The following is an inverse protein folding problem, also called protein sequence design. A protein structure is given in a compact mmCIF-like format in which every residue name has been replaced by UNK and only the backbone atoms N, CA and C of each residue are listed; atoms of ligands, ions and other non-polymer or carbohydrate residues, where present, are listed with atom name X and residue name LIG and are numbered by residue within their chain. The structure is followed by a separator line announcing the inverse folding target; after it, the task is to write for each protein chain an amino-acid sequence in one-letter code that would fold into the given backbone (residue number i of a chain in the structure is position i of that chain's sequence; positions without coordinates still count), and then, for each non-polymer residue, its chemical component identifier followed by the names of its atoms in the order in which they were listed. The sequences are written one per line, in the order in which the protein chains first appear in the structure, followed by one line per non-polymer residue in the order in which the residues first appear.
data_IF_046645591221
#
_entry.id   IF_046645591221
#
_cell.length_a   1.000
_cell.length_b   1.000
_cell.length_c   1.000
_cell.angle_alpha   90.00
_cell.angle_beta   90.00
_cell.angle_gamma   90.00
#
_symmetry.space_group_name_H-M   'P 1'
#
loop_
_entity.id
_entity.type
_entity.pdbx_description
1 polymer ?
#
# COMPACT_ATOMS: atom_id res chain seq x y z
N UNK A 1 13.17 -23.22 -0.60
CA UNK A 1 12.10 -22.08 0.33
C UNK A 1 12.04 -21.31 -0.28
N UNK A 2 11.36 -20.96 -1.32
CA UNK A 2 11.08 -19.34 -1.70
C UNK A 2 10.57 -19.14 -0.78
N UNK A 3 11.20 -17.48 0.13
CA UNK A 3 10.95 -16.49 0.61
C UNK A 3 10.03 -15.58 0.06
N UNK A 4 8.51 -15.88 -0.25
CA UNK A 4 7.92 -14.90 -0.90
C UNK A 4 8.06 -13.75 -0.20
N UNK A 5 8.28 -12.36 -0.17
CA UNK A 5 8.11 -11.27 0.25
C UNK A 5 7.00 -10.68 0.58
N UNK A 6 6.54 -10.37 1.17
CA UNK A 6 5.18 -10.09 1.37
C UNK A 6 5.16 -9.08 2.53
N UNK A 7 3.90 -8.18 2.32
CA UNK A 7 3.45 -7.29 3.81
C UNK A 7 4.80 -6.18 3.85
N UNK A 8 5.23 -5.84 4.00
CA UNK A 8 6.18 -4.46 5.56
C UNK A 8 7.48 -5.42 5.26
N UNK A 9 7.85 -6.46 4.82
CA UNK A 9 8.62 -6.91 4.42
C UNK A 9 9.13 -6.76 2.67
N UNK A 10 8.43 -6.55 2.24
CA UNK A 10 8.13 -6.61 0.90
C UNK A 10 8.28 -4.82 0.74
N UNK A 11 7.58 -3.98 1.27
CA UNK A 11 8.13 -2.96 0.88
C UNK A 11 9.14 -2.04 1.81
N UNK A 12 9.71 -2.62 3.13
CA UNK A 12 10.98 -2.73 3.29
C UNK A 12 12.58 -3.04 2.26
N UNK A 13 12.00 -4.14 1.32
CA UNK A 13 12.53 -4.24 0.32
C UNK A 13 12.72 -4.04 -0.81
N UNK A 14 11.58 -2.82 -0.99
CA UNK A 14 11.46 -2.21 -2.35
C UNK A 14 12.27 -0.59 -2.04
N UNK A 15 11.90 -0.19 -0.84
CA UNK A 15 12.71 0.87 -0.42
C UNK A 15 14.43 0.83 -0.56
N UNK A 16 14.63 -0.33 0.15
CA UNK A 16 15.88 -0.90 -0.34
C UNK A 16 16.70 -1.05 -1.62
N UNK A 17 15.63 -1.36 -2.55
CA UNK A 17 15.94 -1.00 -3.97
C UNK A 17 15.58 0.36 -4.91
N UNK A 18 15.37 1.03 -3.72
CA UNK A 18 15.28 2.86 -3.98
C UNK A 18 13.78 3.33 -4.77
N UNK A 19 12.88 2.42 -4.19
CA UNK A 19 11.33 2.66 -4.75
C UNK A 19 11.32 4.11 -3.47
N UNK A 20 10.86 5.01 -4.06
CA UNK A 20 10.74 6.49 -3.56
C UNK A 20 9.70 6.49 -2.82
N UNK A 21 8.32 6.01 -3.25
CA UNK A 21 6.94 6.62 -2.99
C UNK A 21 5.86 5.10 -3.51
N UNK A 22 6.07 3.97 -2.23
CA UNK A 22 5.07 3.16 -2.36
C UNK A 22 3.75 3.08 -1.87
N UNK A 23 2.57 2.99 -2.32
CA UNK A 23 1.06 3.17 -2.30
C UNK A 23 1.15 1.82 -0.93
N UNK A 24 0.83 2.46 0.26
CA UNK A 24 0.47 1.47 1.25
C UNK A 24 -0.60 1.46 1.94
N UNK A 25 -1.56 0.53 2.51
CA UNK A 25 -2.22 0.44 3.47
C UNK A 25 -1.09 0.45 4.98
N UNK A 26 -1.65 0.87 6.03
CA UNK A 26 -0.74 1.55 6.86
C UNK A 26 -1.32 0.93 8.45
N UNK A 27 -0.94 0.47 9.42
CA UNK A 27 -1.49 0.29 10.40
C UNK A 27 -0.29 -0.16 11.89
N UNK A 28 -1.09 0.25 13.04
CA UNK A 28 0.22 0.30 14.06
C UNK A 28 -0.30 -1.45 14.58
N UNK A 29 -0.95 -2.25 14.36
CA UNK A 29 -0.78 -3.54 15.15
C UNK A 29 0.08 -4.73 14.32
N UNK A 30 -0.48 -4.46 13.00
CA UNK A 30 -0.09 -5.89 12.55
C UNK A 30 -0.38 -5.47 10.14
N UNK A 31 0.43 -6.34 9.26
CA UNK A 31 0.34 -6.23 8.35
C UNK A 31 -0.91 -7.10 8.07
N UNK A 32 -1.69 -7.74 8.86
CA UNK A 32 -3.01 -8.36 8.37
C UNK A 32 -4.08 -7.36 8.83
N UNK A 33 -3.63 -6.63 9.94
CA UNK A 33 -4.80 -5.43 10.19
C UNK A 33 -4.47 -4.45 8.86
N UNK A 34 -3.62 -4.36 8.49
CA UNK A 34 -3.30 -3.00 7.03
C UNK A 34 -4.04 -3.75 6.04
N UNK A 35 -4.05 -5.43 5.92
CA UNK A 35 -4.57 -5.63 4.95
C UNK A 35 -6.34 -5.58 5.03
N UNK A 36 -6.85 -5.90 6.44
CA UNK A 36 -8.41 -6.31 6.46
C UNK A 36 -9.07 -4.82 6.16
N UNK A 37 -8.14 -3.47 6.73
CA UNK A 37 -8.91 -2.46 6.51
C UNK A 37 -9.49 -1.59 5.32
N UNK A 38 -8.70 -2.60 4.07
CA UNK A 38 -8.99 -2.55 2.75
C UNK A 38 -10.95 -2.59 2.32
N UNK A 39 -11.39 -2.90 3.17
CA UNK A 39 -13.03 -3.30 2.75
C UNK A 39 -13.32 -1.78 3.21
N UNK A 40 -12.54 -1.13 4.21
CA UNK A 40 -13.44 0.47 4.43
C UNK A 40 -12.36 1.38 4.81
N UNK A 41 -11.33 1.18 4.25
CA UNK A 41 -9.50 1.88 4.74
C UNK A 41 -10.15 3.34 4.56
N UNK A 42 -9.63 3.94 5.85
CA UNK A 42 -8.97 5.47 5.98
C UNK A 42 -7.53 5.60 6.32
N UNK A 43 -7.02 4.77 6.61
CA UNK A 43 -5.90 5.05 6.16
C UNK A 43 -4.91 4.17 5.27
N UNK A 44 -4.72 5.19 4.09
CA UNK A 44 -3.69 4.96 3.19
C UNK A 44 -2.28 6.20 2.98
N UNK A 45 -1.19 5.39 2.88
CA UNK A 45 -0.39 6.72 2.59
C UNK A 45 0.70 6.39 1.03
N UNK A 46 1.42 7.08 1.25
CA UNK A 46 2.96 6.98 0.44
C UNK A 46 4.04 6.62 1.39
N UNK A 47 4.57 5.62 1.66
CA UNK A 47 5.88 5.30 2.14
C UNK A 47 6.88 5.36 1.18
N UNK A 48 8.04 6.61 2.10
CA UNK A 48 9.11 7.34 1.45
C UNK A 48 10.35 6.96 2.39
N UNK A 49 10.55 6.38 3.62
CA UNK A 49 11.15 5.39 3.82
C UNK A 49 11.14 4.69 5.29
N UNK A 50 12.06 3.83 5.74
CA UNK A 50 12.10 3.25 7.01
C UNK A 50 13.26 3.46 7.38
N UNK A 51 13.08 3.69 8.73
CA UNK A 51 14.18 3.92 9.86
C UNK A 51 13.32 3.61 11.36
N UNK A 52 14.63 3.55 12.33
CA UNK A 52 14.35 3.34 13.86
C UNK A 52 13.32 2.45 14.12
N UNK A 53 12.76 0.97 12.80
CA UNK A 53 11.61 0.27 12.83
C UNK A 53 10.51 0.56 12.58
N UNK A 54 10.17 2.05 11.41
CA UNK A 54 8.65 2.62 11.05
C UNK A 54 9.36 2.59 9.89
N UNK A 55 8.10 2.94 9.58
CA UNK A 55 7.62 3.53 7.92
C UNK A 55 7.03 4.45 8.45
N UNK A 56 7.72 5.31 7.35
CA UNK A 56 7.11 6.88 7.19
C UNK A 56 6.52 7.30 6.23
N UNK A 57 5.43 7.87 6.32
CA UNK A 57 4.74 8.77 5.13
C UNK A 57 5.41 9.90 4.86
N UNK A 58 4.59 10.70 3.67
CA UNK A 58 5.08 11.93 3.09
C UNK A 58 4.96 13.03 4.10
N UNK A 59 3.99 12.63 4.59
CA UNK A 59 3.23 13.58 6.54
C UNK A 59 4.16 13.22 7.57
N UNK A 60 5.45 12.67 6.92
CA UNK A 60 6.33 12.56 8.43
C UNK A 60 5.80 11.89 9.79
N UNK A 61 4.76 11.47 9.58
CA UNK A 61 4.06 10.53 10.76
C UNK A 61 4.74 9.17 10.70
N UNK A 62 5.31 8.37 11.62
CA UNK A 62 5.67 6.84 11.60
C UNK A 62 4.56 5.87 11.92
N UNK A 63 4.97 4.31 11.26
CA UNK A 63 4.32 3.45 11.28
C UNK A 63 4.74 2.38 11.63
N UNK A 64 3.87 1.68 12.21
CA UNK A 64 4.43 0.12 12.58
C UNK A 64 4.42 -0.79 11.70
N UNK A 65 3.46 -1.14 10.66
CA UNK A 65 3.08 -1.74 9.24
C UNK A 65 2.81 -1.13 8.12
N UNK A 66 3.42 -1.85 7.06
CA UNK A 66 3.31 -0.84 5.92
C UNK A 66 3.00 -2.17 4.60
N UNK A 67 1.58 -2.53 4.39
CA UNK A 67 1.49 -3.54 2.90
C UNK A 67 0.98 -2.79 1.89
N UNK A 68 1.92 -3.08 0.39
CA UNK A 68 1.79 -2.28 -0.36
C UNK A 68 0.30 -2.48 -1.44
N UNK A 69 0.00 -1.34 -2.03
CA UNK A 69 -1.35 -1.59 -2.35
C UNK A 69 -1.01 -2.00 -4.26
N UNK A 70 -1.69 -3.00 -4.44
CA UNK A 70 -1.76 -2.80 -6.16
C UNK A 70 -2.68 -1.77 -7.05
N UNK A 71 -2.25 -0.71 -6.80
CA UNK A 71 -3.48 -0.22 -8.04
C UNK A 71 -3.24 -0.93 -9.28
N UNK A 72 -3.83 -1.29 -9.73
CA UNK A 72 -4.46 -1.81 -10.79
C UNK A 72 -4.78 -0.80 -11.78
N UNK A 73 -4.05 -0.08 -12.26
CA UNK A 73 -5.11 0.73 -13.60
C UNK A 73 -5.85 0.29 -13.88
N UNK A 74 -6.99 0.89 -13.46
CA UNK A 74 -8.31 0.51 -13.91
C UNK A 74 -8.19 1.21 -15.12
N UNK A 75 -7.83 0.87 -16.38
CA UNK A 75 -7.40 1.15 -17.89
C UNK A 75 -9.24 1.66 -18.09
N UNK A 76 -9.43 2.85 -18.50
CA UNK A 76 -11.09 3.70 -18.99
C UNK A 76 -12.02 2.68 -19.58
N UNK A 77 -11.16 1.56 -19.99
CA UNK A 77 -12.75 0.82 -20.69
C UNK A 77 -13.59 -0.13 -19.52
N UNK A 78 -13.48 -0.19 -18.30
CA UNK A 78 -14.74 -0.29 -17.84
C UNK A 78 -15.49 0.22 -17.06
N UNK A 79 -15.72 1.45 -17.38
CA UNK A 79 -16.52 2.95 -16.99
C UNK A 79 -17.94 2.93 -18.13
N UNK A 80 -17.31 1.98 -19.46
CA UNK A 80 -18.94 2.24 -20.10
C UNK A 80 -19.94 1.25 -20.02
N UNK A 81 -20.34 1.18 -18.78
CA UNK A 81 -22.09 0.96 -18.42
C UNK A 81 -23.13 2.13 -19.21
N UNK A 82 -23.53 1.34 -20.34
CA UNK A 82 -24.64 1.34 -20.85
C UNK A 82 -25.43 2.93 -20.69
N UNK A 83 -25.25 4.24 -21.85
CA UNK A 83 -26.25 4.57 -22.13
C UNK A 83 -26.90 3.96 -23.58
N UNK A 84 -27.44 3.40 -23.40
CA UNK A 84 -28.76 2.87 -24.60
C UNK A 84 -29.58 3.26 -24.08
N UNK A 85 -30.28 4.63 -24.55
CA UNK A 85 -31.74 5.14 -25.09
C UNK A 85 -31.39 5.81 -26.48
N UNK A 86 -31.63 5.17 -27.09
CA UNK A 86 -32.30 5.68 -28.38
C UNK A 86 -33.79 6.03 -27.88
#
# INVERSE_FOLDING_TARGET
MGNELRGSDLVRAMLECGHKKIWCAIDDESDEQAMTAHDSNDFTAYIVSFRDGSFYCTGGMPWLCAVPIKISEVIENELIQHEAIC
#
